data_IF_001607899331
#
_entry.id   IF_001607899331
#
_cell.length_a   1.000
_cell.length_b   1.000
_cell.length_c   1.000
_cell.angle_alpha   90.00
_cell.angle_beta   90.00
_cell.angle_gamma   90.00
#
_symmetry.space_group_name_H-M   'P 1'
#
loop_
_entity.id
_entity.type
_entity.pdbx_description
1 polymer ?
#
# COMPACT_ATOMS: atom_id res chain seq x y z
N UNK A 1 -36.29 48.21 31.85
CA UNK A 1 -36.38 47.46 30.58
C UNK A 1 -34.81 47.07 29.93
N UNK A 2 -34.27 48.12 29.40
CA UNK A 2 -33.23 48.03 28.68
C UNK A 2 -31.77 47.30 29.37
N UNK A 3 -31.44 47.57 30.47
CA UNK A 3 -30.85 46.51 31.49
C UNK A 3 -30.54 45.20 32.17
N UNK A 4 -31.95 44.89 32.00
CA UNK A 4 -32.87 43.56 31.76
C UNK A 4 -32.38 42.40 30.21
N UNK A 5 -32.71 43.42 29.48
CA UNK A 5 -32.29 43.35 28.30
C UNK A 5 -31.09 42.84 27.40
N UNK A 6 -30.05 43.85 28.32
CA UNK A 6 -28.66 43.77 28.09
C UNK A 6 -28.04 42.63 28.65
N UNK A 7 -28.49 42.34 29.91
CA UNK A 7 -27.46 41.47 30.75
C UNK A 7 -28.19 39.40 30.36
N UNK A 8 -29.59 39.93 29.87
CA UNK A 8 -30.13 38.15 28.83
C UNK A 8 -29.31 38.33 27.32
N UNK A 9 -28.86 39.24 26.61
CA UNK A 9 -28.20 38.91 25.27
C UNK A 9 -27.07 38.49 25.91
N UNK A 10 -26.17 39.17 26.69
CA UNK A 10 -24.53 39.32 27.26
C UNK A 10 -24.73 37.50 28.11
N UNK A 11 -26.38 36.99 28.41
CA UNK A 11 -26.07 35.50 28.54
C UNK A 11 -26.59 34.55 27.74
N UNK A 12 -26.79 35.13 26.55
CA UNK A 12 -26.82 34.17 25.44
C UNK A 12 -25.92 34.46 24.65
N UNK A 13 -24.77 35.57 24.47
CA UNK A 13 -24.07 35.07 23.77
C UNK A 13 -22.88 34.70 24.85
N UNK A 14 -22.57 34.40 25.89
CA UNK A 14 -22.06 33.37 26.69
C UNK A 14 -22.51 32.04 26.55
N UNK A 15 -23.76 31.66 26.89
CA UNK A 15 -24.04 30.47 26.06
C UNK A 15 -23.47 30.17 24.58
N UNK A 16 -23.05 31.32 23.70
CA UNK A 16 -23.33 30.72 22.28
C UNK A 16 -21.75 30.78 22.18
N UNK A 17 -20.75 30.61 23.23
CA UNK A 17 -19.47 30.40 23.43
C UNK A 17 -18.96 29.04 23.91
N UNK A 18 -20.00 28.36 24.18
CA UNK A 18 -19.35 26.90 24.80
C UNK A 18 -19.48 25.82 23.58
N UNK A 19 -18.52 25.39 23.28
CA UNK A 19 -18.40 24.59 21.70
C UNK A 19 -19.34 23.30 22.11
N UNK A 20 -20.44 23.23 21.17
CA UNK A 20 -20.71 22.23 21.26
C UNK A 20 -20.01 20.64 20.42
N UNK A 21 -19.77 19.84 20.57
CA UNK A 21 -19.18 18.85 20.01
C UNK A 21 -20.09 18.50 18.61
N UNK A 22 -19.70 19.14 17.46
CA UNK A 22 -20.06 18.93 15.71
C UNK A 22 -20.88 20.25 15.34
N UNK A 23 -20.58 21.31 15.98
CA UNK A 23 -21.10 22.45 15.15
C UNK A 23 -19.94 23.56 15.11
N UNK A 24 -19.70 24.00 13.81
CA UNK A 24 -18.82 24.83 13.71
C UNK A 24 -18.86 26.25 14.12
N UNK A 25 -18.80 26.43 15.07
CA UNK A 25 -18.37 28.13 15.42
C UNK A 25 -16.46 28.79 14.34
N UNK A 26 -16.95 30.05 14.24
CA UNK A 26 -15.98 30.96 13.44
C UNK A 26 -16.05 32.02 14.51
N UNK A 27 -14.66 32.51 14.83
CA UNK A 27 -14.66 33.88 15.41
C UNK A 27 -13.80 34.19 14.49
N UNK A 28 -13.88 35.77 14.10
CA UNK A 28 -13.01 36.92 12.89
C UNK A 28 -13.21 37.81 13.54
N UNK A 29 -11.99 38.47 13.85
CA UNK A 29 -11.53 39.89 14.13
C UNK A 29 -11.18 40.84 12.43
N UNK A 30 -12.16 41.66 12.67
CA UNK A 30 -11.76 42.64 11.62
C UNK A 30 -11.32 43.64 11.59
N UNK A 31 -10.45 44.64 11.09
CA UNK A 31 -10.29 45.66 10.97
C UNK A 31 -10.39 46.65 9.43
N UNK A 32 -10.68 47.51 9.12
CA UNK A 32 -11.33 48.40 8.11
C UNK A 32 -10.98 49.56 8.30
N UNK A 33 -10.11 50.05 7.22
CA UNK A 33 -9.58 51.50 7.02
C UNK A 33 -10.04 52.15 5.48
N UNK A 34 -10.93 52.73 5.26
CA UNK A 34 -11.01 53.18 3.92
C UNK A 34 -11.79 54.47 3.64
N UNK A 35 -11.32 55.10 2.06
CA UNK A 35 -11.67 56.65 1.78
C UNK A 35 -12.61 55.94 0.70
N UNK A 36 -13.72 56.84 0.91
CA UNK A 36 -14.53 56.84 -0.35
C UNK A 36 -14.95 58.13 -1.13
N UNK A 37 -14.66 57.60 -2.17
CA UNK A 37 -14.98 58.89 -3.37
C UNK A 37 -16.20 59.90 -2.65
N UNK A 38 -17.51 59.04 -2.87
CA UNK A 38 -18.79 59.80 -2.56
C UNK A 38 -18.86 59.05 -1.04
N UNK A 39 -19.93 60.02 -0.76
CA UNK A 39 -20.99 59.56 0.69
C UNK A 39 -22.19 59.70 0.41
N UNK A 40 -22.99 59.37 1.06
CA UNK A 40 -24.35 59.49 1.04
C UNK A 40 -24.85 60.81 1.63
N UNK A 41 -25.70 61.72 0.59
CA UNK A 41 -26.21 63.03 0.71
C UNK A 41 -27.09 62.76 0.76
N UNK A 42 -28.30 63.55 1.88
CA UNK A 42 -29.36 63.98 1.49
C UNK A 42 -29.40 64.90 0.96
N UNK A 43 -30.69 64.67 0.31
CA UNK A 43 -31.43 65.69 -1.23
C UNK A 43 -31.83 66.53 -0.31
N UNK A 44 -32.20 66.69 0.76
CA UNK A 44 -33.25 67.68 1.42
C UNK A 44 -32.10 69.04 1.57
N UNK A 45 -32.63 69.96 0.97
CA UNK A 45 -31.91 71.57 1.01
C UNK A 45 -32.99 72.27 1.99
N UNK A 46 -32.85 72.33 3.15
CA UNK A 46 -33.84 73.10 4.14
C UNK A 46 -33.47 74.42 4.08
N UNK A 47 -32.29 74.60 3.35
CA UNK A 47 -31.66 76.16 3.43
C UNK A 47 -33.06 77.23 2.32
N UNK A 48 -33.57 76.28 1.70
CA UNK A 48 -34.70 76.60 0.64
C UNK A 48 -35.74 76.68 0.94
N UNK A 49 -36.14 75.99 2.38
CA UNK A 49 -37.04 76.28 3.36
C UNK A 49 -36.90 77.26 4.19
N UNK A 50 -36.33 78.36 4.14
CA UNK A 50 -35.95 79.00 5.41
C UNK A 50 -35.65 78.99 6.82
N UNK A 51 -35.00 77.08 6.69
CA UNK A 51 -34.56 76.77 8.37
C UNK A 51 -32.85 76.51 7.93
N UNK A 52 -32.63 77.26 9.10
CA UNK A 52 -31.07 77.26 8.75
C UNK A 52 -30.63 76.07 9.67
N UNK A 53 -31.06 74.92 8.95
CA UNK A 53 -30.23 73.20 9.83
C UNK A 53 -29.41 72.83 8.45
N UNK A 54 -28.11 72.79 9.09
CA UNK A 54 -26.66 72.06 7.99
C UNK A 54 -26.99 70.33 8.52
N UNK A 55 -27.49 69.64 7.52
CA UNK A 55 -27.40 68.01 8.16
C UNK A 55 -25.71 67.64 8.15
N UNK A 56 -25.21 67.10 8.75
CA UNK A 56 -23.93 66.74 8.97
C UNK A 56 -23.75 65.53 8.07
N UNK A 57 -22.73 66.15 7.02
CA UNK A 57 -22.30 65.15 6.13
C UNK A 57 -21.52 64.23 6.56
N UNK A 58 -21.87 62.66 5.98
CA UNK A 58 -20.87 61.65 6.34
C UNK A 58 -19.80 61.68 5.95
N UNK A 59 -18.47 61.70 6.68
CA UNK A 59 -17.45 61.77 6.25
C UNK A 59 -16.85 60.33 5.26
N UNK A 60 -15.71 60.75 4.40
CA UNK A 60 -15.39 60.16 3.84
C UNK A 60 -14.09 58.78 3.95
N UNK A 61 -13.87 59.44 5.69
CA UNK A 61 -12.68 58.55 5.91
C UNK A 61 -13.63 57.57 7.07
N UNK A 62 -13.52 56.17 6.49
CA UNK A 62 -14.29 55.36 7.19
C UNK A 62 -13.24 53.94 8.09
N UNK A 63 -13.18 53.86 9.51
CA UNK A 63 -12.27 52.82 10.49
C UNK A 63 -13.62 52.01 11.14
N UNK A 64 -13.22 51.49 10.99
CA UNK A 64 -13.91 50.43 11.96
C UNK A 64 -13.21 48.79 12.30
N UNK A 65 -13.38 48.50 13.60
CA UNK A 65 -12.85 46.93 13.99
C UNK A 65 -14.25 46.30 14.63
N UNK A 66 -14.36 45.67 13.90
CA UNK A 66 -15.29 44.17 14.21
C UNK A 66 -15.28 42.94 14.73
N UNK A 67 -15.97 42.18 15.67
CA UNK A 67 -15.82 41.18 15.89
C UNK A 67 -16.38 40.37 15.71
N UNK A 68 -16.72 38.85 14.73
CA UNK A 68 -17.86 38.25 14.24
C UNK A 68 -17.61 36.96 14.61
N UNK A 69 -19.03 36.80 14.95
CA UNK A 69 -19.28 35.25 15.52
C UNK A 69 -20.40 34.72 14.69
N UNK A 70 -19.73 33.55 13.95
CA UNK A 70 -21.14 32.86 13.59
C UNK A 70 -21.14 31.42 14.03
N UNK A 71 -21.67 30.84 14.12
CA UNK A 71 -22.34 29.56 14.50
C UNK A 71 -23.25 28.68 13.76
N UNK A 72 -22.82 27.82 13.18
CA UNK A 72 -23.76 26.80 12.33
C UNK A 72 -24.75 25.97 12.52
N UNK A 73 -26.19 26.01 13.44
CA UNK A 73 -27.10 25.20 14.11
C UNK A 73 -27.58 23.99 12.92
N UNK A 74 -27.46 24.39 11.69
CA UNK A 74 -27.57 23.15 10.54
C UNK A 74 -26.83 23.34 9.39
N UNK A 75 -26.32 22.04 8.76
CA UNK A 75 -25.64 22.16 7.97
C UNK A 75 -26.69 21.50 6.32
N UNK A 76 -27.92 20.62 6.99
CA UNK A 76 -27.98 19.50 6.25
C UNK A 76 -27.55 18.00 6.15
N UNK A 77 -27.09 17.71 7.23
CA UNK A 77 -26.33 17.06 7.20
C UNK A 77 -24.57 16.88 6.52
N UNK A 78 -24.11 17.87 5.95
CA UNK A 78 -23.22 17.77 5.20
C UNK A 78 -21.69 17.63 5.98
N UNK A 79 -21.58 18.12 7.09
CA UNK A 79 -20.75 18.05 8.36
C UNK A 79 -21.01 16.45 8.94
N UNK A 80 -21.60 15.72 8.92
CA UNK A 80 -21.67 14.33 9.26
C UNK A 80 -20.99 13.71 7.73
N UNK A 81 -22.01 13.79 6.99
CA UNK A 81 -21.87 13.12 5.49
C UNK A 81 -20.14 13.14 5.21
N UNK A 82 -19.36 14.47 5.50
CA UNK A 82 -18.08 14.43 5.37
C UNK A 82 -17.46 14.01 6.08
N UNK A 83 -17.68 13.76 7.15
CA UNK A 83 -16.77 13.00 8.23
C UNK A 83 -16.79 11.62 7.54
N UNK A 84 -18.23 11.25 7.40
CA UNK A 84 -18.46 9.78 6.82
C UNK A 84 -17.41 9.58 5.94
N UNK A 85 -16.80 10.05 4.64
CA UNK A 85 -16.21 10.28 3.47
C UNK A 85 -15.30 10.06 4.12
N UNK A 86 -14.42 11.00 4.85
CA UNK A 86 -13.20 10.80 5.42
C UNK A 86 -12.67 9.64 6.05
N UNK A 87 -13.59 9.15 6.83
CA UNK A 87 -13.76 8.05 7.87
C UNK A 87 -13.61 6.64 6.84
N UNK A 88 -14.58 6.75 5.52
CA UNK A 88 -14.29 5.67 4.80
C UNK A 88 -12.83 5.29 3.66
N UNK A 89 -12.83 6.78 3.38
CA UNK A 89 -10.79 6.66 2.51
C UNK A 89 -10.19 6.90 3.77
N UNK A 90 -10.36 6.93 5.11
CA UNK A 90 -9.16 6.15 6.11
C UNK A 90 -9.46 4.78 6.08
N UNK A 91 -10.17 3.99 6.03
CA UNK A 91 -10.55 2.54 5.70
C UNK A 91 -10.42 1.99 4.68
N UNK A 92 -10.40 3.05 3.69
CA UNK A 92 -9.41 2.30 2.08
C UNK A 92 -8.67 1.99 2.33
N UNK A 93 -7.47 3.01 2.96
CA UNK A 93 -6.05 3.47 3.12
C UNK A 93 -5.35 2.46 3.97
N UNK A 94 -6.27 2.13 4.91
CA UNK A 94 -5.66 1.05 6.24
C UNK A 94 -6.20 -0.55 4.86
N UNK A 95 -6.82 -0.83 4.52
CA UNK A 95 -7.19 -1.98 3.33
C UNK A 95 -6.17 -2.06 2.48
N UNK A 96 -5.73 -0.94 2.08
CA UNK A 96 -4.44 -0.52 0.68
C UNK A 96 -2.83 -1.40 1.43
N UNK A 97 -3.30 -1.18 2.53
CA UNK A 97 -1.44 -1.05 3.62
C UNK A 97 -1.97 -3.00 3.78
N UNK A 98 -3.04 -3.43 4.08
CA UNK A 98 -3.11 -4.69 4.32
C UNK A 98 -2.77 -5.45 3.29
N UNK A 99 -2.84 -5.14 2.05
CA UNK A 99 -2.69 -5.55 0.42
C UNK A 99 -0.90 -5.82 0.51
N UNK A 100 -0.35 -4.28 0.93
CA UNK A 100 0.60 -3.91 0.87
C UNK A 100 1.87 -5.24 1.57
N UNK A 101 1.23 -5.52 2.95
CA UNK A 101 1.63 -6.28 3.64
C UNK A 101 1.84 -7.52 3.33
N UNK A 102 0.54 -8.01 2.67
CA UNK A 102 0.08 -9.10 2.17
C UNK A 102 1.28 -9.56 0.80
N UNK A 103 1.70 -8.35 0.51
CA UNK A 103 2.55 -8.74 -0.81
C UNK A 103 4.18 -8.94 -0.77
N UNK A 104 4.28 -8.88 0.81
CA UNK A 104 5.52 -8.44 1.28
C UNK A 104 5.75 -9.88 1.31
N UNK A 105 4.65 -10.88 1.92
CA UNK A 105 4.74 -12.50 2.36
C UNK A 105 5.05 -13.33 1.23
N UNK A 106 4.55 -12.90 -0.11
CA UNK A 106 4.67 -13.50 -1.19
C UNK A 106 6.34 -13.32 -1.74
N UNK A 107 6.89 -12.07 -1.54
CA UNK A 107 8.37 -11.13 -1.81
C UNK A 107 9.14 -12.34 -0.53
N UNK A 108 8.82 -12.46 0.59
CA UNK A 108 9.52 -13.29 1.87
C UNK A 108 9.95 -14.67 0.96
N UNK A 109 8.65 -15.41 1.04
CA UNK A 109 8.75 -16.25 0.24
C UNK A 109 9.76 -16.60 -1.02
N UNK A 110 9.53 -16.03 -1.60
CA UNK A 110 10.26 -16.09 -3.17
C UNK A 110 11.97 -16.21 -2.62
N UNK A 111 12.74 -15.06 -1.80
CA UNK A 111 13.69 -15.18 -1.36
C UNK A 111 14.21 -16.09 -0.49
N UNK A 112 12.99 -16.66 0.34
CA UNK A 112 13.21 -18.09 1.31
C UNK A 112 13.56 -19.21 -0.05
N UNK A 113 12.40 -19.43 -0.36
CA UNK A 113 12.46 -20.48 -1.24
C UNK A 113 13.85 -21.11 -2.52
N UNK A 114 14.13 -19.33 -2.73
CA UNK A 114 15.84 -19.19 -3.48
C UNK A 114 16.54 -19.20 -2.57
N UNK A 115 17.44 -18.79 -1.49
CA UNK A 115 17.67 -19.24 -0.61
C UNK A 115 18.26 -20.70 -0.26
N UNK A 116 17.13 -21.40 -0.18
CA UNK A 116 17.11 -22.43 0.14
C UNK A 116 17.53 -23.83 -1.04
N UNK A 117 16.95 -23.14 -2.02
CA UNK A 117 17.59 -23.76 -3.21
C UNK A 117 19.37 -23.64 -3.16
N UNK A 118 19.35 -22.87 -3.19
CA UNK A 118 20.68 -22.30 -3.09
C UNK A 118 21.55 -23.25 -2.34
N UNK A 119 20.98 -23.12 -0.92
CA UNK A 119 21.52 -23.92 0.24
C UNK A 119 22.06 -25.37 -0.17
N UNK A 120 21.06 -25.94 -0.59
CA UNK A 120 20.78 -27.75 -0.98
C UNK A 120 21.89 -27.67 -2.46
N UNK A 121 21.98 -27.19 -2.99
CA UNK A 121 22.59 -26.78 -4.29
C UNK A 121 24.25 -27.13 -3.72
N UNK A 122 24.75 -26.14 -2.59
CA UNK A 122 25.46 -26.02 -2.29
C UNK A 122 26.08 -27.17 -1.44
N UNK A 123 25.51 -27.69 -0.59
CA UNK A 123 25.47 -28.87 -0.16
C UNK A 123 25.62 -30.12 -0.62
N UNK A 124 24.79 -30.18 -1.79
CA UNK A 124 25.38 -30.97 -2.64
C UNK A 124 26.41 -30.74 -3.60
N UNK A 125 26.85 -29.60 -3.94
CA UNK A 125 28.28 -29.54 -4.50
C UNK A 125 29.30 -30.05 -4.02
N UNK A 126 29.18 -29.48 -2.40
CA UNK A 126 30.89 -30.22 -1.75
C UNK A 126 30.83 -31.79 -1.68
N UNK A 127 29.27 -32.23 -1.34
CA UNK A 127 29.16 -34.04 -1.54
C UNK A 127 29.88 -34.29 -3.01
N UNK A 128 29.81 -33.74 -4.39
CA UNK A 128 30.19 -34.06 -5.20
C UNK A 128 31.61 -33.49 -5.70
N UNK A 129 32.16 -32.27 -4.82
CA UNK A 129 33.22 -32.25 -4.95
C UNK A 129 34.51 -33.23 -4.16
N UNK A 130 33.87 -33.76 -3.10
CA UNK A 130 34.54 -34.87 -2.16
C UNK A 130 34.25 -36.12 -3.02
N UNK A 131 33.77 -36.06 -4.11
CA UNK A 131 33.68 -37.65 -5.18
C UNK A 131 34.51 -37.36 -6.22
N UNK A 132 34.56 -36.37 -6.41
CA UNK A 132 35.63 -35.96 -7.43
C UNK A 132 37.20 -35.92 -6.93
N UNK A 133 37.90 -35.48 -5.84
CA UNK A 133 38.86 -35.60 -5.13
C UNK A 133 38.93 -37.12 -4.89
N UNK A 134 38.20 -38.14 -4.35
CA UNK A 134 37.99 -39.52 -4.42
C UNK A 134 38.38 -40.02 -5.52
N UNK A 135 37.80 -39.24 -7.13
CA UNK A 135 38.16 -40.16 -8.09
C UNK A 135 39.61 -39.67 -8.33
N UNK A 136 39.80 -38.47 -7.82
CA UNK A 136 41.36 -37.80 -8.34
C UNK A 136 42.45 -38.87 -7.77
N UNK A 137 42.20 -39.05 -6.43
CA UNK A 137 43.26 -40.14 -6.38
C UNK A 137 43.19 -41.54 -6.23
N UNK A 138 41.90 -42.08 -7.00
CA UNK A 138 42.25 -43.50 -7.23
C UNK A 138 42.83 -43.13 -8.80
N UNK A 139 42.48 -42.10 -9.73
CA UNK A 139 43.32 -41.85 -11.14
C UNK A 139 44.69 -41.87 -10.71
N UNK A 140 45.37 -41.08 -9.83
CA UNK A 140 46.89 -40.93 -9.57
C UNK A 140 46.80 -42.46 -9.33
N UNK A 141 46.55 -43.15 -8.40
CA UNK A 141 47.29 -44.67 -8.49
C UNK A 141 47.44 -45.67 -9.66
N UNK A 142 45.72 -45.44 -10.65
CA UNK A 142 45.89 -45.94 -11.65
C UNK A 142 46.96 -46.01 -12.96
N UNK A 143 47.72 -44.40 -12.71
CA UNK A 143 48.59 -44.16 -13.45
C UNK A 143 49.82 -44.55 -12.90
N UNK A 144 50.37 -44.67 -11.75
CA UNK A 144 51.32 -44.96 -11.09
C UNK A 144 51.59 -46.77 -11.59
N UNK A 145 50.01 -47.43 -11.68
CA UNK A 145 49.95 -48.70 -11.99
C UNK A 145 50.33 -48.48 -14.05
N UNK A 146 50.51 -47.67 -14.62
CA UNK A 146 50.49 -47.56 -16.24
C UNK A 146 48.95 -47.91 -17.02
N UNK A 147 48.12 -48.03 -15.91
CA UNK A 147 46.44 -48.14 -16.34
C UNK A 147 45.74 -47.16 -16.81
N UNK A 148 46.41 -45.95 -16.11
CA UNK A 148 45.39 -44.55 -16.54
C UNK A 148 46.93 -43.74 -17.04
N UNK A 149 46.33 -42.29 -17.97
CA UNK A 149 46.84 -41.75 -18.54
C UNK A 149 46.97 -40.36 -17.57
N UNK A 150 47.92 -39.47 -17.88
CA UNK A 150 47.50 -37.64 -17.37
C UNK A 150 46.55 -37.29 -17.81
N UNK A 151 46.46 -37.65 -19.37
CA UNK A 151 44.73 -36.52 -19.81
C UNK A 151 43.60 -37.50 -18.63
N UNK A 152 43.60 -38.42 -18.69
CA UNK A 152 42.76 -38.81 -17.57
C UNK A 152 42.21 -38.12 -16.27
N UNK A 153 43.50 -37.74 -15.94
CA UNK A 153 43.89 -36.70 -14.57
C UNK A 153 43.45 -35.25 -14.52
N UNK A 154 44.12 -34.78 -15.89
CA UNK A 154 43.33 -33.63 -16.32
C UNK A 154 41.78 -33.63 -16.84
N UNK A 155 41.19 -34.47 -16.94
CA UNK A 155 39.52 -34.60 -17.08
C UNK A 155 38.86 -34.39 -15.10
N UNK A 156 40.08 -35.07 -14.47
CA UNK A 156 39.23 -35.12 -13.55
C UNK A 156 39.80 -33.87 -12.75
N UNK A 157 40.77 -33.16 -13.13
CA UNK A 157 41.03 -31.69 -12.27
C UNK A 157 40.43 -30.91 -12.73
N UNK A 158 40.16 -30.52 -14.17
CA UNK A 158 39.14 -29.58 -14.79
C UNK A 158 37.62 -29.79 -14.06
N UNK A 159 36.97 -30.79 -13.68
CA UNK A 159 36.05 -31.05 -12.98
C UNK A 159 35.99 -30.82 -11.01
N UNK A 160 37.26 -31.09 -10.58
CA UNK A 160 37.41 -30.11 -9.57
C UNK A 160 37.46 -28.74 -9.42
N UNK A 161 38.06 -27.89 -10.37
CA UNK A 161 38.06 -26.86 -10.68
C UNK A 161 37.22 -26.17 -10.66
N UNK A 162 35.98 -27.01 -11.67
CA UNK A 162 34.26 -26.60 -12.05
C UNK A 162 33.77 -26.81 -10.86
N UNK A 163 34.04 -27.56 -9.85
CA UNK A 163 33.23 -27.45 -8.32
C UNK A 163 33.42 -26.41 -7.81
N UNK A 164 35.01 -26.25 -7.63
CA UNK A 164 35.45 -24.69 -6.26
C UNK A 164 34.64 -23.54 -7.58
N UNK A 165 34.55 -23.49 -8.59
CA UNK A 165 34.06 -22.33 -9.12
C UNK A 165 32.54 -21.91 -9.15
N UNK A 166 31.89 -23.27 -8.76
CA UNK A 166 30.38 -23.34 -8.56
C UNK A 166 30.10 -23.17 -7.27
N UNK A 167 31.00 -23.71 -6.26
CA UNK A 167 30.69 -23.65 -5.35
C UNK A 167 30.95 -22.12 -4.42
N UNK A 168 32.05 -21.42 -4.71
CA UNK A 168 32.44 -20.30 -5.09
C UNK A 168 31.03 -18.63 -5.51
N UNK A 169 30.16 -19.43 -6.71
CA UNK A 169 29.65 -18.83 -7.13
C UNK A 169 28.06 -18.69 -6.00
N UNK A 170 27.63 -20.33 -5.28
CA UNK A 170 26.54 -20.08 -4.66
C UNK A 170 27.03 -19.89 -3.18
N UNK A 171 28.08 -19.29 -2.71
CA UNK A 171 28.27 -18.91 -1.86
C UNK A 171 27.96 -16.83 -1.70
N UNK A 172 28.79 -16.54 -2.90
CA UNK A 172 28.25 -15.23 -3.28
C UNK A 172 26.66 -15.09 -3.27
N UNK A 173 25.92 -15.76 -4.16
CA UNK A 173 24.40 -15.86 -4.36
C UNK A 173 23.69 -16.16 -3.07
N UNK A 174 23.98 -17.07 -2.18
CA UNK A 174 23.55 -16.95 -0.81
C UNK A 174 23.81 -16.15 -0.02
N UNK A 175 25.15 -15.04 0.09
CA UNK A 175 25.24 -14.33 0.86
C UNK A 175 24.38 -12.76 0.50
N UNK A 176 24.08 -12.88 -1.04
CA UNK A 176 23.72 -11.55 -1.47
C UNK A 176 21.54 -12.03 -0.63
N UNK A 177 21.19 -12.88 -1.00
CA UNK A 177 20.14 -13.15 -0.52
C UNK A 177 19.72 -13.14 0.64
N UNK A 178 20.97 -13.42 1.76
CA UNK A 178 20.87 -13.66 3.20
C UNK A 178 20.95 -12.16 3.58
N UNK A 179 21.35 -11.34 2.60
CA UNK A 179 21.16 -9.90 2.94
C UNK A 179 20.10 -8.93 2.58
N UNK A 180 19.46 -9.66 1.52
CA UNK A 180 17.85 -9.46 1.22
C UNK A 180 17.10 -9.67 2.20
N UNK A 181 17.09 -11.33 2.87
CA UNK A 181 16.41 -11.36 3.49
C UNK A 181 16.40 -10.87 4.57
N UNK A 182 17.41 -10.41 5.17
CA UNK A 182 17.60 -9.25 6.56
C UNK A 182 17.39 -7.86 6.64
N UNK A 183 17.37 -6.98 5.21
CA UNK A 183 16.47 -5.87 5.22
C UNK A 183 15.08 -6.41 5.23
N UNK A 184 14.54 -7.20 4.71
CA UNK A 184 13.26 -7.63 4.64
C UNK A 184 12.68 -7.89 6.53
N UNK A 185 13.38 -8.60 7.30
CA UNK A 185 13.27 -8.57 8.66
C UNK A 185 13.50 -7.73 9.38
N UNK A 186 14.36 -6.97 9.08
CA UNK A 186 14.83 -5.98 10.14
C UNK A 186 15.55 -6.47 10.82
N UNK A 187 16.84 -7.65 10.84
CA UNK A 187 17.48 -8.59 11.76
C UNK A 187 18.73 -8.85 10.30
N UNK A 188 19.72 -8.85 11.40
CA UNK A 188 20.74 -9.64 10.46
C UNK A 188 20.67 -11.18 10.65
N UNK A 189 20.74 -12.29 9.48
CA UNK A 189 21.44 -13.07 9.15
C UNK A 189 22.55 -13.78 9.25
N UNK A 190 23.02 -14.61 9.59
CA UNK A 190 24.63 -14.49 9.27
C UNK A 190 24.42 -15.67 8.11
N UNK A 191 25.89 -16.07 7.39
CA UNK A 191 26.27 -17.25 6.50
C UNK A 191 26.30 -18.47 7.12
N UNK A 192 26.21 -18.49 8.52
CA UNK A 192 25.97 -19.58 9.89
C UNK A 192 24.11 -19.91 9.82
N UNK A 193 23.47 -19.21 9.16
CA UNK A 193 21.83 -19.00 9.49
C UNK A 193 21.69 -20.88 8.76
N UNK A 194 20.91 -21.86 9.50
CA UNK A 194 20.51 -23.03 8.90
C UNK A 194 18.99 -22.57 8.38
N UNK A 195 18.34 -23.17 7.79
CA UNK A 195 17.07 -23.31 6.28
C UNK A 195 17.06 -24.72 7.06
N UNK A 196 15.53 -24.59 7.22
CA UNK A 196 14.03 -25.87 7.01
C UNK A 196 13.51 -25.74 6.41
N UNK A 197 13.48 -27.11 5.77
CA UNK A 197 12.37 -27.46 4.52
C UNK A 197 11.04 -27.09 5.59
N UNK A 198 10.50 -26.09 4.62
CA UNK A 198 8.74 -26.26 5.56
C UNK A 198 8.21 -27.32 5.49
N UNK A 199 7.19 -27.72 6.17
CA UNK A 199 6.44 -28.75 6.55
C UNK A 199 5.01 -27.96 5.38
N UNK A 200 4.66 -29.03 4.45
CA UNK A 200 3.64 -28.38 3.48
C UNK A 200 2.64 -29.20 4.49
N UNK A 201 2.22 -28.64 5.75
CA UNK A 201 0.89 -29.02 5.60
C UNK A 201 -0.37 -28.46 5.18
N UNK A 202 -0.90 -29.06 3.82
CA UNK A 202 -2.00 -28.72 3.62
C UNK A 202 -2.97 -28.46 4.43
N UNK A 203 -3.11 -27.36 5.01
CA UNK A 203 -3.95 -26.74 6.03
C UNK A 203 -5.40 -26.65 5.11
N UNK A 204 -6.39 -27.37 5.70
CA UNK A 204 -7.31 -27.37 5.08
C UNK A 204 -7.86 -25.69 4.49
N UNK A 205 -7.83 -25.75 3.30
CA UNK A 205 -8.01 -24.15 2.68
C UNK A 205 -9.49 -23.63 3.28
N UNK A 206 -9.31 -23.37 4.10
CA UNK A 206 -10.25 -22.22 4.50
C UNK A 206 -10.10 -20.78 3.69
N UNK A 207 -11.21 -20.82 2.92
CA UNK A 207 -10.48 -19.73 1.78
C UNK A 207 -11.04 -18.32 2.44
N UNK A 208 -9.98 -17.77 2.74
CA UNK A 208 -10.11 -16.22 3.11
C UNK A 208 -10.45 -15.19 2.36
N UNK A 209 -11.08 -14.15 2.66
CA UNK A 209 -10.96 -13.21 1.29
C UNK A 209 -9.76 -12.64 1.35
N UNK A 210 -9.32 -12.61 0.29
CA UNK A 210 -8.43 -11.69 -0.33
C UNK A 210 -8.19 -10.36 -0.17
N UNK A 211 -7.17 -9.95 0.40
CA UNK A 211 -7.24 -8.72 1.17
C UNK A 211 -7.40 -7.22 -0.07
N UNK A 212 -7.05 -7.96 -1.16
CA UNK A 212 -7.71 -6.86 -2.43
C UNK A 212 -9.03 -6.84 -2.73
N UNK A 213 -9.83 -7.96 -2.50
CA UNK A 213 -10.99 -7.75 -2.41
C UNK A 213 -11.94 -6.87 -1.69
N UNK A 214 -11.58 -6.85 -0.35
CA UNK A 214 -11.35 -6.14 0.63
C UNK A 214 -10.79 -4.69 0.48
N UNK A 215 -10.03 -3.86 -0.33
CA UNK A 215 -10.15 -3.14 -0.37
C UNK A 215 -11.15 -2.48 -1.73
N UNK A 216 -11.40 -3.44 -2.88
CA UNK A 216 -12.78 -3.01 -3.70
C UNK A 216 -13.94 -3.02 -2.83
N UNK A 217 -13.78 -3.64 -1.95
CA UNK A 217 -15.68 -3.35 -0.58
C UNK A 217 -15.37 -2.37 -0.07
N UNK A 218 -14.23 -1.90 0.46
CA UNK A 218 -13.59 -0.05 0.93
C UNK A 218 -13.71 0.63 0.13
N UNK A 219 -13.76 0.53 -0.59
CA UNK A 219 -13.88 2.18 -1.98
C UNK A 219 -15.15 1.68 -2.58
N UNK A 220 -15.82 0.96 -2.46
CA UNK A 220 -16.97 0.87 -2.79
C UNK A 220 -18.12 1.61 -1.99
N UNK A 221 -18.00 1.05 -0.45
CA UNK A 221 -18.70 2.06 1.07
C UNK A 221 -18.24 3.40 0.99
N UNK A 222 -16.42 3.85 0.52
CA UNK A 222 -16.40 4.95 0.18
C UNK A 222 -17.15 5.88 -0.80
N UNK A 223 -17.12 5.61 -2.03
CA UNK A 223 -18.26 6.17 -3.28
C UNK A 223 -20.04 6.23 -2.27
N UNK A 224 -20.43 5.08 -1.39
CA UNK A 224 -21.28 5.58 -0.99
C UNK A 224 -21.67 6.62 -0.08
N UNK A 225 -20.51 6.72 0.51
CA UNK A 225 -20.26 8.07 1.86
C UNK A 225 -20.61 9.02 1.05
N UNK A 226 -19.83 9.29 0.01
CA UNK A 226 -19.43 10.44 -1.32
C UNK A 226 -20.84 10.70 -1.30
N UNK A 227 -21.80 9.80 -2.08
CA UNK A 227 -22.99 9.84 -2.77
C UNK A 227 -23.54 10.73 -1.58
N UNK A 228 -23.42 10.17 -0.72
CA UNK A 228 -24.82 11.16 0.68
C UNK A 228 -23.96 12.47 0.94
N UNK A 229 -23.01 12.36 1.18
CA UNK A 229 -22.24 14.01 0.81
C UNK A 229 -22.94 14.53 -0.06
N UNK A 230 -22.91 14.27 -1.40
CA UNK A 230 -23.36 15.29 -2.45
C UNK A 230 -24.97 15.35 -2.62
N UNK A 231 -25.54 14.71 -1.61
CA UNK A 231 -27.11 14.76 -1.56
C UNK A 231 -27.00 15.45 -0.27
N UNK A 232 -26.17 15.85 0.55
CA UNK A 232 -26.68 16.70 1.56
C UNK A 232 -25.98 18.07 1.21
N UNK A 233 -25.20 17.92 0.07
CA UNK A 233 -25.12 19.62 -0.45
C UNK A 233 -26.04 20.23 -1.48
N UNK A 234 -27.15 19.34 -1.45
CA UNK A 234 -28.16 20.07 -1.64
C UNK A 234 -29.08 20.66 -0.59
N UNK A 235 -28.87 20.47 0.50
CA UNK A 235 -29.67 20.74 1.41
C UNK A 235 -29.15 22.08 2.32
N UNK A 236 -30.20 23.65 2.08
CA UNK A 236 -29.64 24.50 3.03
C UNK A 236 -28.97 24.60 4.21
N UNK A 237 -28.24 25.54 4.57
CA UNK A 237 -27.31 25.46 6.09
C UNK A 237 -28.24 26.74 6.51
N UNK A 238 -28.66 26.90 7.92
CA UNK A 238 -29.44 27.45 8.76
C UNK A 238 -27.80 27.90 9.89
N UNK A 239 -27.52 29.43 9.93
CA UNK A 239 -26.47 29.57 11.33
C UNK A 239 -26.95 31.09 11.79
N UNK A 240 -26.50 31.19 12.86
CA UNK A 240 -26.72 32.43 13.97
C UNK A 240 -25.63 33.16 13.97
N UNK A 241 -25.67 34.38 13.42
CA UNK A 241 -24.57 35.32 13.20
C UNK A 241 -24.83 36.45 14.49
N UNK A 242 -23.82 36.96 14.92
CA UNK A 242 -23.57 38.05 16.14
C UNK A 242 -22.35 38.93 15.39
N UNK A 243 -22.25 40.04 15.21
CA UNK A 243 -21.11 41.24 15.08
C UNK A 243 -21.38 41.98 16.35
N UNK A 244 -19.83 42.45 16.26
CA UNK A 244 -19.54 43.55 17.24
C UNK A 244 -18.59 44.50 16.91
N UNK A 245 -18.97 45.65 17.05
CA UNK A 245 -18.21 46.77 16.51
C UNK A 245 -17.92 48.14 17.03
N UNK A 246 -16.74 48.90 16.67
CA UNK A 246 -16.62 50.07 17.11
C UNK A 246 -15.75 50.59 15.58
N UNK A 247 -17.08 51.99 15.39
CA UNK A 247 -16.28 51.95 13.83
C UNK A 247 -17.07 53.60 13.95
N UNK A 248 -16.36 54.52 12.91
CA UNK A 248 -16.58 55.55 12.68
C UNK A 248 -16.81 55.43 10.69
N UNK A 249 -18.16 56.04 10.36
CA UNK A 249 -19.57 56.07 11.61
C UNK A 249 -19.51 54.43 11.52
N UNK A 250 -20.56 54.70 12.77
CA UNK A 250 -20.70 53.23 13.14
C UNK A 250 -22.38 52.79 12.36
N UNK A 251 -23.44 52.17 13.16
CA UNK A 251 -24.36 51.73 12.50
C UNK A 251 -25.30 53.24 12.09
N UNK A 252 -25.31 54.15 13.05
CA UNK A 252 -25.49 55.63 12.72
C UNK A 252 -24.97 55.98 11.85
N UNK A 253 -25.12 56.45 10.16
CA UNK A 253 -24.50 57.16 9.03
C UNK A 253 -24.34 58.63 9.19
N UNK A 254 -25.24 59.05 10.15
CA UNK A 254 -25.45 60.41 10.26
C UNK A 254 -23.97 61.17 11.59
N UNK A 255 -23.93 60.04 12.46
CA UNK A 255 -23.09 60.23 13.67
C UNK A 255 -21.52 60.36 13.00
N UNK A 256 -20.74 61.39 13.46
CA UNK A 256 -19.39 61.84 12.93
C UNK A 256 -18.48 61.19 14.05
N UNK A 257 -19.09 60.11 15.40
CA UNK A 257 -18.25 59.92 15.97
C UNK A 257 -18.31 58.09 16.49
N UNK A 258 -16.93 57.89 16.55
CA UNK A 258 -16.81 56.44 16.62
C UNK A 258 -18.04 56.20 17.97
N UNK A 259 -18.54 54.74 17.56
CA UNK A 259 -19.77 54.31 18.29
C UNK A 259 -19.51 52.92 17.93
N UNK A 260 -19.78 52.47 19.47
CA UNK A 260 -19.74 50.79 19.04
C UNK A 260 -21.07 50.48 18.94
N UNK A 261 -21.34 49.16 18.58
CA UNK A 261 -22.56 48.59 17.95
C UNK A 261 -22.73 46.98 17.70
N UNK A 262 -23.76 46.29 17.99
CA UNK A 262 -23.89 45.17 17.59
C UNK A 262 -24.94 44.77 16.65
N UNK A 263 -24.86 43.72 15.80
CA UNK A 263 -25.46 42.86 14.69
C UNK A 263 -25.96 42.06 14.81
N UNK A 264 -27.52 41.21 15.87
CA UNK A 264 -27.47 39.69 15.98
C UNK A 264 -28.36 39.54 14.92
N UNK A 265 -27.84 38.35 14.07
CA UNK A 265 -29.62 37.52 13.61
C UNK A 265 -29.16 36.45 13.21
N UNK A 266 -30.07 35.59 12.14
CA UNK A 266 -30.33 34.42 11.75
C UNK A 266 -29.54 34.23 10.04
N UNK A 267 -28.83 33.38 9.95
CA UNK A 267 -28.88 33.62 8.25
C UNK A 267 -29.28 31.77 7.60
N UNK A 268 -30.01 32.33 6.55
CA UNK A 268 -30.56 30.74 5.76
C UNK A 268 -30.05 31.03 4.53
N UNK A 269 -28.52 30.04 4.33
CA UNK A 269 -28.10 30.19 2.97
C UNK A 269 -28.66 28.90 2.18
N UNK A 270 -28.64 28.74 0.29
CA UNK A 270 -28.95 27.98 -0.28
C UNK A 270 -28.24 27.58 -1.18
N UNK A 271 -27.35 26.60 -1.91
CA UNK A 271 -26.51 26.82 -2.85
C UNK A 271 -27.34 26.57 -4.27
N UNK A 272 -28.32 27.16 -4.87
CA UNK A 272 -29.11 26.76 -5.83
C UNK A 272 -28.24 26.30 -6.90
N UNK A 273 -26.78 26.65 -7.08
CA UNK A 273 -25.63 25.86 -8.54
C UNK A 273 -25.54 24.52 -8.23
N UNK A 274 -25.43 24.01 -7.23
CA UNK A 274 -25.41 22.26 -6.64
C UNK A 274 -26.18 21.88 -7.37
N UNK A 275 -27.58 22.36 -8.00
CA UNK A 275 -28.37 21.54 -8.22
C UNK A 275 -28.68 21.48 -9.95
N UNK A 276 -27.19 22.06 -10.85
CA UNK A 276 -27.16 21.79 -11.92
C UNK A 276 -25.87 20.64 -12.26
N UNK A 277 -24.94 20.95 -11.37
CA UNK A 277 -24.14 19.74 -11.26
C UNK A 277 -24.31 18.14 -10.64
N UNK A 278 -25.38 18.00 -9.44
CA UNK A 278 -25.51 16.88 -9.36
C UNK A 278 -26.04 15.75 -9.87
N UNK A 279 -26.74 16.00 -11.31
CA UNK A 279 -27.02 14.97 -12.11
C UNK A 279 -25.84 14.45 -12.65
N UNK A 280 -24.90 15.19 -13.18
CA UNK A 280 -23.47 14.95 -13.75
C UNK A 280 -22.74 14.07 -12.61
N UNK A 281 -22.51 14.84 -11.46
CA UNK A 281 -21.37 14.23 -10.38
C UNK A 281 -21.93 12.87 -10.01
N UNK A 282 -23.04 12.55 -9.86
CA UNK A 282 -24.24 11.34 -9.52
C UNK A 282 -23.64 10.33 -10.63
N UNK A 283 -24.29 10.69 -11.67
CA UNK A 283 -23.58 10.27 -12.67
C UNK A 283 -22.24 9.46 -12.84
N UNK A 284 -21.31 10.60 -12.42
CA UNK A 284 -19.62 10.20 -12.51
C UNK A 284 -19.64 9.07 -11.26
N UNK A 285 -20.23 9.05 -10.13
CA UNK A 285 -20.02 8.29 -9.13
C UNK A 285 -20.49 6.62 -9.32
N UNK A 286 -21.59 6.71 -10.34
CA UNK A 286 -22.38 5.25 -10.92
C UNK A 286 -21.07 4.49 -11.48
N UNK A 287 -20.90 5.89 -12.45
CA UNK A 287 -19.53 5.06 -13.43
C UNK A 287 -18.22 4.52 -12.57
N UNK A 288 -17.80 5.21 -11.13
CA UNK A 288 -16.37 4.93 -10.54
C UNK A 288 -16.66 3.39 -9.99
N UNK A 289 -18.51 3.28 -9.73
CA UNK A 289 -18.73 1.97 -8.63
C UNK A 289 -18.56 0.79 -10.06
N UNK A 290 -19.11 1.21 -11.33
CA UNK A 290 -19.41 0.08 -12.52
C UNK A 290 -17.53 -0.13 -12.65
N UNK A 291 -16.83 0.86 -12.87
CA UNK A 291 -15.17 0.65 -12.59
C UNK A 291 -14.86 -0.52 -11.56
N UNK A 292 -15.59 -0.07 -10.44
CA UNK A 292 -15.29 -1.01 -9.11
C UNK A 292 -15.42 -2.74 -9.61
N UNK A 293 -16.60 -2.73 -10.06
CA UNK A 293 -17.55 -4.30 -10.20
C UNK A 293 -16.47 -4.89 -11.49
N UNK A 294 -16.03 -4.23 -12.47
CA UNK A 294 -15.20 -4.39 -13.64
C UNK A 294 -13.95 -4.83 -13.39
N UNK A 295 -13.50 -3.82 -11.78
CA UNK A 295 -11.72 -4.41 -11.36
C UNK A 295 -12.15 -5.62 -10.29
N UNK A 296 -13.00 -5.83 -10.01
CA UNK A 296 -13.57 -7.50 -9.37
C UNK A 296 -13.94 -8.39 -10.07
N UNK A 297 -14.44 -7.96 -10.86
CA UNK A 297 -14.87 -9.12 -11.98
C UNK A 297 -13.11 -9.83 -12.56
N UNK A 298 -12.38 -8.71 -13.21
CA UNK A 298 -11.03 -8.67 -13.69
C UNK A 298 -10.13 -9.59 -12.66
N UNK A 299 -9.94 -9.00 -11.53
CA UNK A 299 -9.37 -9.35 -10.04
C UNK A 299 -9.33 -10.94 -9.82
N UNK A 300 -10.84 -11.35 -9.94
CA UNK A 300 -11.32 -12.68 -9.78
C UNK A 300 -10.80 -13.88 -10.56
N UNK A 301 -11.54 -13.34 -12.07
CA UNK A 301 -10.72 -13.77 -13.40
C UNK A 301 -9.18 -14.86 -13.22
N UNK A 302 -8.23 -13.23 -13.19
CA UNK A 302 -6.90 -13.51 -12.84
C UNK A 302 -6.84 -14.34 -11.89
N UNK A 303 -7.29 -14.40 -10.74
CA UNK A 303 -6.97 -15.46 -9.63
C UNK A 303 -7.02 -16.71 -9.93
N UNK A 304 -7.73 -16.78 -10.77
CA UNK A 304 -8.55 -18.32 -11.06
C UNK A 304 -7.60 -18.86 -12.32
N UNK A 305 -7.23 -17.93 -13.26
CA UNK A 305 -6.01 -18.07 -14.17
C UNK A 305 -5.16 -18.58 -13.79
N UNK A 306 -4.32 -18.03 -12.80
CA UNK A 306 -3.37 -17.90 -12.20
C UNK A 306 -3.15 -19.18 -11.03
N UNK A 307 -4.41 -19.20 -10.55
CA UNK A 307 -4.91 -21.00 -9.66
C UNK A 307 -4.11 -21.67 -10.68
N UNK A 308 -5.29 -21.86 -11.73
CA UNK A 308 -5.17 -23.26 -12.82
C UNK A 308 -3.74 -23.19 -13.07
N UNK A 309 -2.65 -22.49 -13.31
CA UNK A 309 -1.92 -22.42 -14.20
C UNK A 309 -0.78 -22.99 -13.20
N UNK A 310 -0.67 -22.58 -11.73
CA UNK A 310 0.28 -23.12 -10.46
C UNK A 310 -0.34 -24.63 -10.02
N UNK A 311 -1.58 -24.60 -10.36
CA UNK A 311 -1.70 -26.20 -10.31
C UNK A 311 -1.38 -27.31 -11.21
N UNK A 312 -1.87 -26.93 -12.58
CA UNK A 312 -0.73 -27.73 -13.23
C UNK A 312 0.49 -27.54 -13.53
N UNK A 313 1.24 -26.66 -12.97
CA UNK A 313 2.45 -26.51 -12.44
C UNK A 313 2.97 -27.56 -11.54
N UNK A 314 2.03 -27.38 -10.56
CA UNK A 314 2.39 -28.40 -9.02
C UNK A 314 2.25 -30.02 -9.86
N UNK A 315 1.54 -30.46 -10.45
CA UNK A 315 1.39 -31.88 -11.04
C UNK A 315 2.10 -32.53 -12.10
N UNK A 316 3.22 -31.28 -12.61
CA UNK A 316 3.69 -31.13 -14.07
C UNK A 316 5.29 -31.88 -12.77
N UNK A 317 5.65 -30.67 -11.86
CA UNK A 317 6.46 -30.88 -11.38
C UNK A 317 6.39 -32.23 -9.91
N UNK A 318 5.31 -32.37 -9.98
CA UNK A 318 4.82 -33.77 -8.88
C UNK A 318 5.14 -35.11 -9.61
N UNK A 319 4.75 -35.04 -10.78
CA UNK A 319 5.01 -36.51 -12.15
C UNK A 319 6.88 -35.91 -12.15
N UNK A 320 7.29 -35.08 -12.23
CA UNK A 320 8.94 -35.48 -12.20
C UNK A 320 9.72 -35.80 -11.10
N UNK A 321 9.11 -35.33 -10.13
CA UNK A 321 9.76 -35.93 -9.03
C UNK A 321 9.66 -37.47 -8.62
N UNK A 322 8.49 -37.75 -9.27
CA UNK A 322 8.54 -39.73 -9.63
C UNK A 322 9.58 -40.23 -10.05
N UNK A 323 9.68 -39.76 -11.00
CA UNK A 323 10.75 -40.24 -12.44
C UNK A 323 12.61 -39.65 -12.01
N UNK A 324 12.71 -38.98 -11.19
CA UNK A 324 13.15 -38.37 -10.63
C UNK A 324 14.98 -39.40 -9.90
N UNK A 325 13.55 -40.38 -8.92
CA UNK A 325 14.17 -40.92 -8.31
C UNK A 325 15.06 -42.13 -8.55
N UNK A 326 13.86 -43.03 -10.05
CA UNK A 326 14.14 -43.80 -10.84
C UNK A 326 15.54 -43.49 -12.09
N UNK A 327 15.05 -42.37 -12.77
CA UNK A 327 16.54 -41.87 -13.10
C UNK A 327 17.97 -41.91 -12.34
N UNK A 328 17.89 -40.99 -11.18
CA UNK A 328 18.96 -41.23 -10.52
C UNK A 328 19.73 -42.51 -9.66
N UNK A 329 18.52 -43.67 -9.50
CA UNK A 329 19.26 -44.88 -9.30
C UNK A 329 19.67 -45.41 -10.53
N UNK A 330 19.53 -45.29 -11.71
CA UNK A 330 19.85 -45.86 -13.39
C UNK A 330 21.55 -45.34 -13.11
N UNK A 331 20.88 -43.88 -13.30
CA UNK A 331 22.52 -43.27 -13.64
C UNK A 331 23.76 -43.54 -12.45
N UNK A 332 23.42 -43.85 -11.51
CA UNK A 332 24.53 -44.36 -10.07
C UNK A 332 24.78 -45.62 -10.37
N UNK A 333 23.73 -46.61 -11.10
CA UNK A 333 24.52 -48.12 -11.48
C UNK A 333 25.58 -47.69 -12.66
N UNK A 334 25.06 -47.07 -13.37
CA UNK A 334 25.98 -46.44 -14.49
C UNK A 334 27.32 -46.55 -14.39
N UNK A 335 27.19 -45.18 -13.12
CA UNK A 335 28.67 -44.95 -12.96
C UNK A 335 29.41 -45.74 -11.79
N UNK A 336 28.55 -46.81 -10.69
CA UNK A 336 29.09 -47.79 -10.67
C UNK A 336 29.91 -49.06 -11.16
N UNK A 337 29.04 -49.47 -12.27
CA UNK A 337 29.70 -50.27 -13.68
C UNK A 337 31.07 -49.34 -14.17
N UNK A 338 30.66 -47.53 -14.55
CA UNK A 338 32.30 -47.32 -15.35
C UNK A 338 33.26 -47.46 -13.80
N UNK A 339 32.90 -46.65 -13.15
CA UNK A 339 34.33 -47.26 -12.03
C UNK A 339 34.88 -48.57 -11.81
N UNK A 340 34.13 -49.59 -11.97
CA UNK A 340 34.78 -50.64 -12.23
C UNK A 340 35.49 -51.24 -13.52
N UNK A 341 34.69 -51.09 -14.84
CA UNK A 341 35.56 -51.10 -15.87
C UNK A 341 37.33 -50.04 -16.04
N UNK A 342 36.78 -48.96 -15.33
CA UNK A 342 38.18 -47.74 -15.35
C UNK A 342 39.12 -48.73 -14.45
N UNK A 343 39.10 -49.53 -13.28
CA UNK A 343 40.05 -50.12 -12.75
C UNK A 343 40.58 -51.39 -13.40
N UNK A 344 39.81 -51.96 -14.22
CA UNK A 344 40.35 -52.83 -14.86
C UNK A 344 41.16 -52.13 -16.35
N UNK A 345 41.01 -50.81 -16.38
CA UNK A 345 41.73 -50.10 -17.85
C UNK A 345 40.97 -50.23 -18.98
N UNK A 346 39.35 -50.56 -19.04
CA UNK A 346 38.48 -50.63 -20.08
C UNK A 346 37.84 -49.25 -20.43
N UNK A 347 37.75 -48.37 -19.50
CA UNK A 347 36.96 -47.12 -19.60
C UNK A 347 37.83 -45.96 -19.41
N UNK A 348 38.39 -44.86 -19.76
CA UNK A 348 38.77 -43.69 -19.72
C UNK A 348 38.42 -42.76 -18.87
N UNK A 349 39.62 -41.83 -17.78
CA UNK A 349 38.97 -41.18 -16.53
C UNK A 349 37.75 -39.56 -17.09
N UNK A 350 38.36 -39.55 -18.99
CA UNK A 350 37.12 -38.40 -19.07
C UNK A 350 35.38 -39.42 -19.51
N UNK A 351 35.11 -40.24 -19.18
CA UNK A 351 34.07 -40.86 -19.44
C UNK A 351 33.66 -41.43 -18.28
N UNK A 352 34.48 -41.46 -17.11
CA UNK A 352 33.94 -41.98 -16.05
C UNK A 352 33.19 -40.49 -15.53
N UNK A 353 34.09 -39.21 -15.70
CA UNK A 353 33.79 -38.09 -15.54
C UNK A 353 32.71 -37.65 -15.55
N UNK A 354 32.00 -38.03 -17.19
CA UNK A 354 30.98 -38.03 -17.73
C UNK A 354 29.79 -38.88 -17.07
N UNK A 355 30.05 -39.76 -16.67
CA UNK A 355 28.79 -40.16 -15.85
C UNK A 355 28.76 -40.16 -14.66
N UNK A 356 29.68 -39.93 -13.88
CA UNK A 356 29.53 -39.34 -12.80
C UNK A 356 28.92 -37.64 -12.69
N UNK A 357 29.35 -36.71 -13.76
CA UNK A 357 28.32 -35.36 -14.17
C UNK A 357 26.82 -35.62 -14.46
N UNK A 358 26.69 -36.86 -15.07
CA UNK A 358 25.04 -37.37 -15.37
C UNK A 358 24.70 -37.83 -14.20
N UNK A 359 25.13 -38.34 -13.12
CA UNK A 359 24.50 -38.33 -11.37
C UNK A 359 24.41 -36.98 -10.92
N UNK A 360 25.52 -36.13 -11.02
CA UNK A 360 25.32 -34.85 -10.41
C UNK A 360 24.09 -33.98 -11.26
N UNK A 361 24.05 -34.49 -12.23
CA UNK A 361 22.70 -33.67 -12.85
C UNK A 361 21.14 -33.68 -12.70
N UNK A 362 21.59 -35.42 -12.36
CA UNK A 362 20.37 -35.79 -12.00
C UNK A 362 19.70 -35.55 -10.79
N UNK A 363 20.55 -35.15 -9.90
CA UNK A 363 20.30 -34.96 -8.18
C UNK A 363 20.11 -33.04 -8.37
N UNK A 364 20.82 -32.74 -9.05
CA UNK A 364 20.38 -30.93 -8.88
C UNK A 364 19.19 -30.94 -9.42
N UNK A 365 18.43 -32.04 -10.72
CA UNK A 365 17.49 -31.69 -11.40
C UNK A 365 16.60 -31.68 -9.72
N UNK A 366 16.58 -33.09 -8.87
CA UNK A 366 15.64 -33.61 -8.24
C UNK A 366 15.71 -32.59 -6.79
N UNK A 367 16.59 -32.03 -6.52
CA UNK A 367 16.87 -30.55 -5.65
C UNK A 367 15.97 -29.42 -6.24
N UNK A 368 15.78 -29.44 -7.40
CA UNK A 368 15.42 -28.31 -8.29
C UNK A 368 13.60 -28.30 -7.87
N UNK A 369 13.42 -29.91 -8.08
CA UNK A 369 12.27 -30.28 -8.51
C UNK A 369 11.25 -30.29 -6.75
N UNK A 370 12.03 -30.63 -6.09
CA UNK A 370 11.83 -30.84 -4.28
C UNK A 370 11.12 -29.31 -3.70
N UNK A 371 12.03 -28.76 -3.98
CA UNK A 371 12.48 -26.51 -3.99
C UNK A 371 10.92 -25.90 -4.45
N UNK A 372 10.97 -26.34 -6.17
CA UNK A 372 9.58 -26.15 -7.02
C UNK A 372 8.37 -26.07 -6.33
N UNK A 373 8.45 -27.76 -6.01
CA UNK A 373 6.84 -28.06 -5.38
C UNK A 373 6.48 -27.50 -4.23
N UNK A 374 7.36 -27.28 -3.28
CA UNK A 374 7.29 -26.57 -1.76
C UNK A 374 6.66 -25.10 -1.93
N UNK A 375 7.33 -24.64 -3.64
CA UNK A 375 7.35 -23.19 -3.35
C UNK A 375 6.15 -23.32 -4.19
N UNK A 376 5.12 -23.78 -5.04
CA UNK A 376 4.32 -23.73 -5.57
C UNK A 376 2.65 -24.36 -4.58
N UNK A 377 3.37 -25.00 -3.71
CA UNK A 377 2.46 -25.30 -2.71
C UNK A 377 2.24 -23.81 -1.69
N UNK A 378 3.13 -23.13 -1.59
CA UNK A 378 3.03 -21.68 -0.88
C UNK A 378 2.25 -21.05 -1.79
N UNK A 379 2.86 -20.62 -2.80
CA UNK A 379 1.82 -19.66 -3.88
C UNK A 379 0.91 -20.08 -4.01
N UNK A 380 0.45 -21.39 -4.27
CA UNK A 380 -1.63 -22.07 -4.23
C UNK A 380 -1.89 -21.44 -2.76
N UNK A 381 -1.28 -21.50 -2.06
CA UNK A 381 -1.51 -20.93 -0.36
C UNK A 381 -1.82 -19.22 -0.52
N UNK A 382 -1.03 -18.31 -0.90
CA UNK A 382 -0.43 -17.25 -0.83
C UNK A 382 -2.17 -17.27 -2.05
N UNK A 383 -2.21 -17.61 -3.02
CA UNK A 383 -3.18 -17.20 -3.71
C UNK A 383 -5.21 -17.34 -3.85
N UNK A 384 -4.98 -18.78 -2.81
CA UNK A 384 -6.28 -18.80 -1.68
C UNK A 384 -6.39 -17.86 -0.33
N UNK A 385 -5.87 -16.39 -0.24
CA UNK A 385 -5.47 -15.85 0.72
C UNK A 385 -5.22 -16.39 2.27
N UNK A 386 -5.12 -17.48 2.74
CA UNK A 386 -4.51 -17.94 3.59
C UNK A 386 -2.77 -17.94 4.03
#
# INVERSE_FOLDING_TARGET
MARILTKALALALLTLLIPRAGSAQELTLNAKASYQSEVTKMPLDFASLGIPISLPEVERDQYGVTIDVSQLLWDGGRTAASCSTINSEAEVNRAETDVSLYALRRRVNEIYFALLLISEQLSYNDLFHEEVLRTKHKVETLINGGVATSSDLDAVEADRIRSERTRSEYLALRHSYLGALSLLMGDTLSDSTKLRFPTAEIAEQRHKTRPELHVLDRQTQALDARRKELSASLLPTLGLFAQGGYARPGLNLLDRDFAPYYIVGARLSWSLGNLYTYRNNKRLLSTQERSLDLKRETFITNQQIEMTNKTGALEKVRTQLHYDNELIALRRRVYSSSVAKMEHGTLSGADLMRDLTQVRLAEQEKILHQVQYLQLLYDLRWLSGV
#
